data_IF_109708194370
#
_entry.id   IF_109708194370
#
_cell.length_a   1.000
_cell.length_b   1.000
_cell.length_c   1.000
_cell.angle_alpha   90.00
_cell.angle_beta   90.00
_cell.angle_gamma   90.00
#
_symmetry.space_group_name_H-M   'P 1'
#
loop_
_entity.id
_entity.type
_entity.pdbx_description
1 polymer ?
#
# COMPACT_ATOMS: atom_id res chain seq x y z
N UNK A 1 -14.08 24.67 3.59
CA UNK A 1 -13.08 23.66 3.08
C UNK A 1 -11.62 23.35 3.65
N UNK A 2 -11.80 21.81 4.23
CA UNK A 2 -10.32 22.00 5.55
C UNK A 2 -9.18 21.67 4.06
N UNK A 3 -8.01 21.32 4.68
CA UNK A 3 -7.16 20.25 4.17
C UNK A 3 -7.09 18.77 3.80
N UNK A 4 -8.03 18.57 4.84
CA UNK A 4 -8.44 17.11 4.24
C UNK A 4 -9.33 16.92 3.38
N UNK A 5 -10.40 17.39 3.02
CA UNK A 5 -10.80 17.56 2.22
C UNK A 5 -10.74 17.50 0.80
N UNK A 6 -9.73 18.37 1.21
CA UNK A 6 -9.08 18.76 -0.61
C UNK A 6 -8.08 17.66 -0.94
N UNK A 7 -7.64 17.17 -0.03
CA UNK A 7 -6.19 15.62 -0.18
C UNK A 7 -7.70 14.38 -0.33
N UNK A 8 -9.18 14.26 0.61
CA UNK A 8 -9.85 13.20 -0.02
C UNK A 8 -10.24 13.21 -1.56
N UNK A 9 -11.00 14.61 -1.90
CA UNK A 9 -11.67 14.77 -2.89
C UNK A 9 -9.89 14.63 -4.12
N UNK A 10 -9.25 14.95 -4.32
CA UNK A 10 -8.01 14.67 -4.89
C UNK A 10 -7.46 13.59 -4.80
N UNK A 11 -7.73 12.48 -3.96
CA UNK A 11 -7.66 10.79 -4.25
C UNK A 11 -9.10 10.83 -4.99
N UNK A 12 -9.93 10.92 -4.49
CA UNK A 12 -11.48 10.43 -5.31
C UNK A 12 -10.92 10.91 -6.96
N UNK A 13 -10.66 11.86 -7.32
CA UNK A 13 -10.36 12.41 -8.75
C UNK A 13 -9.36 11.21 -9.25
N UNK A 14 -7.73 10.78 -8.43
CA UNK A 14 -6.96 10.12 -8.94
C UNK A 14 -7.81 9.13 -9.09
N UNK A 15 -8.57 8.05 -8.38
CA UNK A 15 -9.10 6.53 -8.66
C UNK A 15 -10.10 6.78 -9.86
N UNK A 16 -10.57 8.15 -10.25
CA UNK A 16 -11.22 8.10 -11.59
C UNK A 16 -10.59 8.47 -12.62
N UNK A 17 -9.74 9.18 -12.39
CA UNK A 17 -8.43 9.34 -13.72
C UNK A 17 -7.58 8.09 -13.89
N UNK A 18 -7.60 6.71 -13.07
CA UNK A 18 -6.85 5.92 -13.49
C UNK A 18 -8.09 4.93 -13.97
N UNK A 19 -9.28 4.84 -13.69
CA UNK A 19 -10.23 3.73 -14.69
C UNK A 19 -10.33 2.80 -13.09
N UNK A 20 -10.43 3.50 -12.19
CA UNK A 20 -10.01 2.75 -10.35
C UNK A 20 -11.67 2.13 -10.04
N UNK A 21 -12.09 3.52 -10.61
CA UNK A 21 -13.87 3.30 -9.89
C UNK A 21 -14.76 2.03 -9.53
N UNK A 22 -15.04 1.81 -8.91
CA UNK A 22 -16.04 0.44 -8.36
C UNK A 22 -14.71 -1.18 -8.51
N UNK A 23 -13.38 -0.55 -8.22
CA UNK A 23 -12.70 -1.52 -7.91
C UNK A 23 -12.06 -2.19 -7.01
N UNK A 24 -11.62 -2.98 -6.42
CA UNK A 24 -10.50 -3.60 -5.72
C UNK A 24 -9.50 -2.73 -5.23
N UNK A 25 -8.50 -2.27 -4.44
CA UNK A 25 -7.24 -1.42 -3.91
C UNK A 25 -6.52 -2.41 -2.86
N UNK A 26 -5.54 -3.07 -3.08
CA UNK A 26 -4.80 -2.90 -2.16
C UNK A 26 -3.96 -1.85 -1.38
N UNK A 27 -4.06 -0.96 -0.19
CA UNK A 27 -3.42 0.15 0.27
C UNK A 27 -2.13 -0.25 1.01
N UNK A 28 -0.93 0.18 0.41
CA UNK A 28 0.34 -0.24 1.02
C UNK A 28 0.59 0.59 2.40
N UNK A 29 0.74 0.05 3.68
CA UNK A 29 0.84 1.07 4.98
C UNK A 29 1.72 0.71 5.08
N UNK A 30 3.01 1.29 5.67
CA UNK A 30 3.81 1.55 6.18
C UNK A 30 3.72 1.71 7.65
N UNK A 31 2.83 2.64 8.62
CA UNK A 31 2.58 2.50 9.24
C UNK A 31 2.82 3.80 9.97
N UNK A 32 3.64 4.73 8.43
CA UNK A 32 3.98 5.90 8.99
C UNK A 32 2.52 7.19 8.44
N UNK A 33 2.38 8.70 8.78
CA UNK A 33 1.19 9.23 8.42
C UNK A 33 0.86 9.14 7.20
N UNK A 34 2.03 9.38 6.03
CA UNK A 34 1.44 9.22 4.54
C UNK A 34 0.48 8.18 4.07
N UNK A 35 0.78 6.86 4.84
CA UNK A 35 0.40 5.85 4.27
C UNK A 35 -0.94 5.98 5.16
N UNK A 36 -0.92 6.16 6.32
CA UNK A 36 -2.56 6.14 7.17
C UNK A 36 -3.10 7.27 6.30
N UNK A 37 -2.55 8.22 6.20
CA UNK A 37 -3.65 9.35 5.26
C UNK A 37 -4.15 8.77 4.16
N UNK A 38 -3.16 8.07 2.96
CA UNK A 38 -4.00 7.52 2.05
C UNK A 38 -4.86 6.63 2.37
N UNK A 39 -4.40 5.11 3.09
CA UNK A 39 -5.26 4.51 3.94
C UNK A 39 -7.17 5.53 4.11
N UNK A 40 -6.86 6.36 4.90
CA UNK A 40 -8.22 7.04 5.74
C UNK A 40 -8.74 7.47 4.64
N UNK A 41 -7.95 8.74 3.51
CA UNK A 41 -8.42 8.89 2.17
C UNK A 41 -9.48 8.18 1.76
N UNK A 42 -8.78 7.07 1.16
CA UNK A 42 -9.53 6.27 0.30
C UNK A 42 -11.12 5.30 0.92
N UNK A 43 -10.50 5.45 2.00
CA UNK A 43 -11.58 5.01 3.42
C UNK A 43 -13.13 5.51 3.15
N UNK A 44 -12.62 6.81 3.19
CA UNK A 44 -13.68 8.05 3.55
C UNK A 44 -14.39 8.13 2.15
N UNK A 45 -13.89 8.15 0.88
CA UNK A 45 -14.10 8.32 -0.56
C UNK A 45 -14.90 7.17 -1.55
N UNK A 46 -14.64 5.91 -0.31
CA UNK A 46 -14.81 4.52 -1.05
C UNK A 46 -16.65 4.78 -1.43
N UNK A 47 -17.42 5.39 -0.71
CA UNK A 47 -18.84 5.59 -1.07
C UNK A 47 -18.97 6.31 -2.21
N UNK A 48 -17.95 7.39 -2.73
CA UNK A 48 -18.34 7.83 -3.61
C UNK A 48 -17.72 7.31 -4.95
N UNK A 49 -16.45 6.90 -4.67
CA UNK A 49 -15.52 6.21 -6.06
C UNK A 49 -16.19 4.75 -6.18
N UNK A 50 -16.93 4.41 -5.05
CA UNK A 50 -17.33 2.19 -5.52
C UNK A 50 -16.09 1.75 -5.16
N UNK A 51 -14.86 2.06 -4.84
CA UNK A 51 -13.96 1.44 -4.33
C UNK A 51 -14.49 0.29 -3.45
N UNK A 52 -13.09 -1.23 -3.46
CA UNK A 52 -13.30 -1.72 -2.10
C UNK A 52 -11.90 -1.64 -1.59
N UNK A 53 -11.69 -1.68 -0.46
CA UNK A 53 -10.04 -1.73 0.05
C UNK A 53 -9.72 -2.69 1.37
N UNK A 54 -8.39 -2.86 0.57
CA UNK A 54 -7.55 -3.84 1.81
C UNK A 54 -6.49 -3.27 2.23
N UNK A 55 -6.05 -3.57 3.17
CA UNK A 55 -4.42 -3.13 3.99
C UNK A 55 -3.44 -4.16 3.39
N UNK A 56 -2.03 -3.70 3.01
CA UNK A 56 -1.30 -4.53 3.14
C UNK A 56 0.15 -3.96 3.89
N UNK A 57 0.84 -4.71 4.59
CA UNK A 57 2.01 -4.50 5.74
C UNK A 57 2.53 -5.42 5.84
N UNK A 58 4.38 -4.95 5.49
CA UNK A 58 5.52 -5.54 5.46
C UNK A 58 6.29 -5.28 6.66
N UNK A 59 6.68 -5.77 7.46
CA UNK A 59 7.78 -5.63 8.73
C UNK A 59 8.79 -5.95 8.34
N UNK A 60 9.84 -5.45 8.10
CA UNK A 60 10.97 -5.05 7.61
C UNK A 60 12.39 -6.12 8.28
N UNK A 61 12.56 -6.37 9.90
CA UNK A 61 13.30 -6.98 10.68
C UNK A 61 14.45 -5.61 10.92
N UNK A 62 14.27 -4.84 10.48
CA UNK A 62 15.56 -3.79 10.49
C UNK A 62 15.52 -3.40 12.14
N UNK A 63 14.48 -2.85 12.33
CA UNK A 63 14.68 -1.84 13.62
C UNK A 63 14.08 -2.87 14.87
N UNK A 64 14.21 -4.34 15.20
CA UNK A 64 13.69 -5.23 15.76
C UNK A 64 12.17 -4.59 16.59
N UNK A 65 12.62 -3.93 17.63
CA UNK A 65 10.92 -4.32 18.73
C UNK A 65 10.04 -2.71 17.71
N UNK A 66 10.78 -1.51 17.34
CA UNK A 66 10.01 -0.55 17.01
C UNK A 66 8.99 -1.19 15.71
N UNK A 67 9.83 -1.50 15.13
CA UNK A 67 8.88 -2.53 13.86
C UNK A 67 7.86 -3.45 13.90
N UNK A 68 7.51 -4.37 15.14
CA UNK A 68 6.79 -4.92 15.62
C UNK A 68 5.87 -3.72 16.39
N UNK A 69 6.09 -3.06 16.76
CA UNK A 69 5.06 -1.59 17.71
C UNK A 69 4.17 -1.14 16.20
N UNK A 70 4.69 -0.67 15.28
CA UNK A 70 3.96 -0.28 14.11
C UNK A 70 3.09 -1.27 13.32
N UNK A 71 3.54 -2.58 13.20
CA UNK A 71 3.08 -3.31 13.08
C UNK A 71 1.42 -3.61 13.46
N UNK A 72 1.56 -3.69 15.00
CA UNK A 72 0.40 -3.80 15.70
C UNK A 72 -0.30 -2.42 15.71
N UNK A 73 0.46 -1.21 15.63
CA UNK A 73 -0.45 0.28 15.02
C UNK A 73 -1.00 0.02 13.98
N UNK A 74 -0.66 -0.24 13.26
CA UNK A 74 -1.27 -1.07 11.82
C UNK A 74 -2.42 -1.94 11.75
N UNK A 75 -2.46 -2.98 12.36
CA UNK A 75 -3.16 -3.92 12.87
C UNK A 75 -4.54 -2.82 13.60
N UNK A 76 -4.32 -2.67 14.64
CA UNK A 76 -5.42 -1.86 15.60
C UNK A 76 -5.94 -0.93 14.23
N UNK A 77 -4.90 0.19 13.53
CA UNK A 77 -5.61 0.99 12.76
C UNK A 77 -6.91 0.19 11.84
N UNK A 78 -6.37 -0.71 11.09
CA UNK A 78 -7.28 -1.66 10.15
C UNK A 78 -8.57 -2.07 10.68
N UNK A 79 -8.27 -2.23 11.94
CA UNK A 79 -9.37 -3.25 12.22
C UNK A 79 -10.38 -2.19 12.84
N UNK A 80 -9.96 -1.05 13.56
CA UNK A 80 -10.90 0.43 13.88
C UNK A 80 -11.41 0.64 12.81
N UNK A 81 -11.36 1.26 11.87
CA UNK A 81 -12.03 1.06 10.40
C UNK A 81 -12.37 -0.18 9.51
N UNK A 82 -12.66 -1.15 10.06
CA UNK A 82 -13.05 -2.18 9.06
C UNK A 82 -13.02 -2.69 8.11
N UNK A 83 -11.15 -2.72 8.20
CA UNK A 83 -10.17 -3.19 6.97
C UNK A 83 -9.55 -3.37 6.95
N UNK A 84 -9.49 -5.21 6.34
CA UNK A 84 -8.92 -6.33 6.04
C UNK A 84 -7.71 -5.87 6.16
N UNK A 85 -6.19 -6.35 6.61
CA UNK A 85 -5.10 -6.34 5.93
C UNK A 85 -4.18 -7.65 6.06
N UNK A 86 -3.25 -7.87 4.75
CA UNK A 86 -2.22 -8.59 4.80
C UNK A 86 -0.93 -8.13 5.65
N UNK A 87 -0.80 -9.09 6.37
CA UNK A 87 0.36 -8.65 6.95
C UNK A 87 1.39 -9.92 6.61
N UNK A 88 2.95 -9.31 6.39
CA UNK A 88 4.05 -9.98 6.04
C UNK A 88 5.14 -9.56 7.15
N UNK A 89 6.31 -10.72 6.94
CA UNK A 89 7.35 -9.98 7.77
C UNK A 89 8.79 -10.78 7.10
N UNK A 90 9.46 -10.10 6.86
CA UNK A 90 11.30 -10.67 6.33
C UNK A 90 12.09 -9.96 7.02
N UNK A 91 12.75 -10.62 7.27
CA UNK A 91 14.10 -10.28 7.72
C UNK A 91 15.56 -9.68 6.71
N UNK A 92 15.23 -8.53 6.46
CA UNK A 92 15.78 -7.65 5.59
C UNK A 92 17.09 -7.53 5.55
N UNK A 93 17.60 -7.45 6.95
CA UNK A 93 19.22 -7.40 7.25
C UNK A 93 19.68 -8.77 6.42
N UNK A 94 19.40 -9.98 6.55
CA UNK A 94 19.94 -11.26 6.47
C UNK A 94 19.68 -11.44 4.60
N UNK A 95 18.52 -11.20 4.19
CA UNK A 95 18.35 -10.66 2.72
C UNK A 95 19.47 -10.21 1.83
N UNK A 96 19.78 -8.66 2.91
CA UNK A 96 20.95 -7.92 2.05
C UNK A 96 21.91 -8.73 2.24
N UNK A 97 22.62 -9.19 2.85
CA UNK A 97 23.43 -10.03 3.27
C UNK A 97 23.71 -11.21 2.06
N UNK A 98 22.78 -11.87 2.07
CA UNK A 98 22.65 -13.50 0.91
C UNK A 98 22.22 -12.75 -0.54
N UNK A 99 22.07 -11.70 -0.78
CA UNK A 99 21.72 -11.06 -2.55
C UNK A 99 23.04 -10.45 -2.60
N UNK A 100 23.90 -10.11 -2.00
CA UNK A 100 24.89 -8.80 -1.95
C UNK A 100 24.53 -7.70 -2.44
N UNK A 101 23.36 -7.06 -1.63
CA UNK A 101 22.63 -5.86 -2.09
C UNK A 101 23.01 -4.77 -0.76
N UNK A 102 22.19 -3.60 -1.00
CA UNK A 102 22.32 -2.65 -0.31
C UNK A 102 20.82 -2.92 0.56
N UNK A 103 20.96 -2.24 1.88
CA UNK A 103 20.17 -2.71 2.71
C UNK A 103 18.49 -2.47 2.16
N UNK A 104 18.77 -1.00 1.52
CA UNK A 104 17.64 -0.30 0.87
C UNK A 104 16.84 -1.13 -0.76
N UNK A 105 17.86 -1.55 -1.39
CA UNK A 105 17.43 -2.40 -2.88
C UNK A 105 16.73 -3.78 -1.76
N UNK A 106 17.17 -4.26 -0.87
CA UNK A 106 16.70 -5.75 -0.52
C UNK A 106 15.35 -5.56 0.71
N UNK A 107 15.21 -4.31 0.88
CA UNK A 107 13.64 -3.82 1.45
C UNK A 107 13.44 -3.43 0.15
N UNK A 108 13.04 -2.65 -0.62
CA UNK A 108 12.82 -2.38 -2.10
C UNK A 108 11.79 -3.69 -2.52
N UNK A 109 12.98 -4.84 -2.98
CA UNK A 109 12.48 -6.33 -3.60
C UNK A 109 11.95 -6.92 -2.95
N UNK A 110 11.70 -6.94 -1.39
CA UNK A 110 11.07 -7.47 -0.86
C UNK A 110 9.19 -7.14 -0.73
N UNK A 111 9.86 -5.94 -1.15
CA UNK A 111 8.52 -4.56 -0.70
C UNK A 111 7.85 -4.55 -2.07
N UNK A 112 8.50 -5.23 -2.98
CA UNK A 112 7.87 -5.17 -4.21
C UNK A 112 7.05 -6.49 -4.46
N UNK A 113 7.39 -7.27 -4.05
CA UNK A 113 7.36 -9.06 -4.45
C UNK A 113 5.97 -9.07 -3.67
N UNK A 114 5.65 -8.50 -1.76
CA UNK A 114 4.93 -8.73 -0.75
C UNK A 114 3.58 -8.05 -1.32
N UNK A 115 4.14 -6.75 -2.23
CA UNK A 115 2.06 -6.01 -2.51
C UNK A 115 2.29 -6.70 -3.44
N UNK A 116 2.78 -7.24 -4.79
CA UNK A 116 2.14 -8.05 -5.23
C UNK A 116 1.26 -9.10 -5.38
N UNK A 117 2.09 -10.34 -4.30
CA UNK A 117 1.67 -11.17 -3.70
C UNK A 117 0.33 -10.93 -3.11
N UNK A 118 0.07 -9.58 -1.84
CA UNK A 118 -0.89 -9.42 -1.45
C UNK A 118 -1.81 -9.13 -2.57
N UNK A 119 -1.86 -8.33 -3.50
CA UNK A 119 -2.85 -7.90 -4.57
C UNK A 119 -2.92 -9.10 -5.29
N UNK A 120 -2.61 -9.82 -5.53
CA UNK A 120 -3.08 -10.98 -5.91
C UNK A 120 -3.99 -12.14 -5.50
N UNK A 121 -3.82 -11.97 -4.22
CA UNK A 121 -4.33 -12.86 -2.70
C UNK A 121 -5.55 -12.01 -2.69
N UNK A 122 -5.71 -10.58 -2.37
CA UNK A 122 -6.62 -9.88 -2.10
C UNK A 122 -7.88 -9.34 -3.30
N UNK A 123 -7.32 -10.05 -4.28
CA UNK A 123 -8.60 -9.93 -5.30
C UNK A 123 -8.31 -8.30 -6.22
N UNK A 124 -7.39 -7.92 -5.77
CA UNK A 124 -7.07 -6.33 -5.90
C UNK A 124 -6.89 -6.12 -7.48
N UNK A 125 -7.33 -4.89 -8.39
CA UNK A 125 -6.84 -4.65 -9.44
C UNK A 125 -5.60 -3.65 -9.16
N UNK A 126 -5.71 -2.96 -8.01
CA UNK A 126 -4.28 -1.97 -8.21
C UNK A 126 -4.18 -2.04 -6.52
N UNK A 127 -2.40 -1.51 -6.53
CA UNK A 127 -1.88 -1.28 -5.59
C UNK A 127 -1.91 0.19 -5.30
N UNK A 128 -2.40 1.09 -4.02
CA UNK A 128 -2.11 2.34 -3.32
C UNK A 128 -0.63 2.27 -2.26
N UNK A 129 0.32 3.24 -2.90
CA UNK A 129 1.38 3.90 -2.34
C UNK A 129 1.14 5.06 -1.67
N UNK A 130 1.09 5.49 -0.30
CA UNK A 130 1.20 6.72 0.54
C UNK A 130 2.34 7.41 0.31
N UNK A 131 2.52 7.71 -0.71
CA UNK A 131 3.99 8.94 -1.49
C UNK A 131 3.74 10.40 -0.93
N UNK A 132 4.42 11.28 -0.26
CA UNK A 132 4.37 12.41 -0.40
C UNK A 132 5.56 12.78 -1.07
N UNK A 133 6.22 14.23 -2.30
CA UNK A 133 6.91 14.48 -2.99
C UNK A 133 8.33 14.54 -3.04
N UNK A 134 8.73 13.52 -2.11
CA UNK A 134 10.43 12.95 -1.61
C UNK A 134 11.04 12.11 -2.40
N UNK A 135 10.09 11.18 -2.77
CA UNK A 135 10.31 9.54 -2.96
C UNK A 135 10.36 9.71 -4.06
N UNK A 136 11.27 10.64 -5.12
CA UNK A 136 11.37 10.69 -6.71
C UNK A 136 11.64 8.90 -7.69
N UNK A 137 11.53 7.73 -7.43
CA UNK A 137 11.86 6.60 -7.52
C UNK A 137 10.65 5.45 -7.88
N UNK A 138 9.72 5.62 -7.17
CA UNK A 138 8.80 4.71 -6.60
C UNK A 138 7.16 5.18 -6.96
N UNK A 139 7.13 5.38 -8.02
CA UNK A 139 5.89 5.35 -8.72
C UNK A 139 5.49 4.07 -9.18
N UNK A 140 4.27 3.39 -8.03
CA UNK A 140 3.80 2.16 -8.82
C UNK A 140 2.60 2.25 -8.37
N UNK A 141 1.62 2.38 -9.33
CA UNK A 141 0.00 2.40 -9.29
C UNK A 141 -0.11 1.04 -10.30
N UNK A 142 0.19 -0.04 -10.18
CA UNK A 142 0.16 -1.12 -10.74
C UNK A 142 -1.18 -1.37 -10.91
N UNK A 143 -1.76 -1.08 -12.53
CA UNK A 143 -3.03 -1.64 -12.97
C UNK A 143 -2.70 -3.33 -13.43
N UNK A 144 -2.88 -4.11 -12.42
CA UNK A 144 -3.36 -5.84 -12.79
C UNK A 144 -4.50 -5.66 -13.33
N UNK A 145 -5.08 -5.51 -14.67
CA UNK A 145 -5.85 -5.51 -15.35
C UNK A 145 -5.62 -7.28 -15.44
N UNK A 146 -7.09 -7.85 -14.62
CA UNK A 146 -7.19 -8.94 -14.65
C UNK A 146 -7.97 -9.20 -15.97
N UNK A 147 -6.93 -9.79 -16.75
CA UNK A 147 -7.63 -10.66 -18.51
C UNK A 147 -7.45 -9.70 -19.56
N UNK A 148 -6.19 -9.61 -19.89
CA UNK A 148 -5.69 -9.15 -20.92
C UNK A 148 -4.37 -9.28 -21.68
N UNK A 149 -3.93 -9.76 -22.79
CA UNK A 149 -3.27 -10.59 -22.91
C UNK A 149 -1.67 -9.95 -22.65
N UNK A 150 -0.27 -10.05 -22.73
CA UNK A 150 0.69 -9.76 -23.34
C UNK A 150 1.22 -9.74 -24.69
N UNK A 151 0.10 -8.95 -25.26
CA UNK A 151 0.19 -9.10 -26.64
C UNK A 151 -0.26 -7.04 -26.76
N UNK A 152 0.74 -6.41 -27.19
CA UNK A 152 0.67 -5.02 -27.19
C UNK A 152 1.91 -4.70 -26.88
#
# INVERSE_FOLDING_TARGET
MTAITRFEESVAEAVGKAGLTGSNITVAISGGPDSTAMLLALNRTRAETGVSIKGAHLEHGIRGEESKSDAEHVKHLCKSINVECFFGAVDVPSLSKAMGLSLEDAARRARNRFFLEACADQNSEAVALGHTANDQSETILMHLIRGSGLDG
#
